data_IF_117403621867
#
_entry.id   IF_117403621867
#
_cell.length_a   1.000
_cell.length_b   1.000
_cell.length_c   1.000
_cell.angle_alpha   90.00
_cell.angle_beta   90.00
_cell.angle_gamma   90.00
#
_symmetry.space_group_name_H-M   'P 1'
#
loop_
_entity.id
_entity.type
_entity.pdbx_description
1 polymer ?
#
# COMPACT_ATOMS: atom_id res chain seq x y z
N UNK A 1 14.64 13.44 -8.57
CA UNK A 1 15.46 12.43 -8.85
C UNK A 1 16.85 12.60 -8.17
N UNK A 2 17.54 12.08 -7.07
CA UNK A 2 18.69 12.50 -6.50
C UNK A 2 19.33 11.64 -7.69
N UNK A 3 20.77 11.58 -8.01
CA UNK A 3 22.10 10.91 -9.14
C UNK A 3 22.00 10.08 -7.70
N UNK A 4 22.14 9.94 -6.31
CA UNK A 4 22.17 8.58 -5.51
C UNK A 4 20.84 7.86 -6.08
N UNK A 5 19.82 7.92 -6.05
CA UNK A 5 18.48 7.28 -6.43
C UNK A 5 18.52 6.36 -7.70
N UNK A 6 18.84 7.49 -8.79
CA UNK A 6 19.50 7.22 -10.50
C UNK A 6 19.74 5.32 -10.15
N UNK A 7 21.58 6.04 -9.71
CA UNK A 7 22.39 4.70 -9.57
C UNK A 7 22.05 3.36 -8.48
N UNK A 8 21.36 3.55 -7.49
CA UNK A 8 20.46 2.25 -7.13
C UNK A 8 19.55 2.08 -7.59
N UNK A 9 18.83 2.64 -8.45
CA UNK A 9 17.74 1.86 -9.17
C UNK A 9 18.11 1.17 -10.11
N UNK A 10 19.80 1.47 -11.03
CA UNK A 10 20.14 1.15 -11.96
C UNK A 10 20.63 -0.65 -11.22
N UNK A 11 21.63 -0.44 -10.22
CA UNK A 11 21.82 -1.14 -9.46
C UNK A 11 20.73 -2.19 -9.27
N UNK A 12 19.35 -1.88 -8.73
CA UNK A 12 18.45 -2.89 -8.36
C UNK A 12 17.87 -3.52 -9.66
N UNK A 13 17.91 -2.84 -10.89
CA UNK A 13 17.57 -3.30 -11.60
C UNK A 13 18.47 -4.30 -12.72
N UNK A 14 19.55 -4.18 -12.34
CA UNK A 14 20.81 -4.89 -12.71
C UNK A 14 20.35 -6.55 -11.99
N UNK A 15 20.77 -6.27 -10.59
CA UNK A 15 20.07 -7.22 -9.70
C UNK A 15 19.21 -8.16 -10.07
N UNK A 16 18.08 -7.82 -9.86
CA UNK A 16 16.67 -8.03 -10.35
C UNK A 16 16.51 -8.74 -11.57
N UNK A 17 17.46 -8.70 -12.64
CA UNK A 17 17.44 -8.64 -13.84
C UNK A 17 18.41 -10.33 -14.24
N UNK A 18 19.17 -10.58 -12.83
CA UNK A 18 19.88 -11.86 -12.95
C UNK A 18 20.05 -12.50 -11.53
N UNK A 19 18.65 -12.41 -11.07
CA UNK A 19 18.80 -12.74 -9.32
C UNK A 19 18.27 -14.21 -9.25
N UNK A 20 19.57 -15.06 -8.42
CA UNK A 20 19.55 -16.14 -8.03
C UNK A 20 17.83 -16.54 -7.57
N UNK A 21 17.14 -17.87 -7.70
CA UNK A 21 16.11 -18.34 -7.13
C UNK A 21 16.57 -19.30 -5.93
N UNK A 22 18.13 -18.42 -5.01
CA UNK A 22 17.91 -18.81 -3.85
C UNK A 22 17.53 -17.99 -2.26
N UNK A 23 17.40 -17.46 -2.57
CA UNK A 23 16.65 -16.50 -1.11
C UNK A 23 14.72 -16.88 -1.86
N UNK A 24 14.46 -17.71 -2.66
CA UNK A 24 12.75 -17.71 -2.81
C UNK A 24 12.87 -18.69 -1.99
N UNK A 25 11.25 -18.91 -1.30
CA UNK A 25 10.79 -19.84 -0.72
C UNK A 25 10.81 -21.25 -1.49
N UNK A 26 11.15 -22.45 -0.58
CA UNK A 26 11.53 -23.54 -0.66
C UNK A 26 10.64 -24.36 -1.94
N UNK A 27 9.44 -23.77 -1.98
CA UNK A 27 8.44 -24.29 -2.95
C UNK A 27 8.14 -23.60 -4.31
N UNK A 28 8.90 -22.55 -3.95
CA UNK A 28 9.21 -21.41 -5.38
C UNK A 28 10.73 -21.27 -5.83
N UNK A 29 11.48 -22.25 -5.25
CA UNK A 29 12.84 -22.09 -5.66
C UNK A 29 13.13 -22.55 -6.60
N UNK A 30 13.84 -22.09 -7.52
CA UNK A 30 13.55 -22.28 -9.52
C UNK A 30 12.56 -21.03 -9.55
N UNK A 31 11.67 -20.67 -9.33
CA UNK A 31 10.83 -19.80 -10.22
C UNK A 31 11.22 -18.27 -9.88
N UNK A 32 10.98 -17.39 -11.19
CA UNK A 32 10.98 -16.02 -11.09
C UNK A 32 10.37 -15.55 -10.31
N UNK A 33 10.34 -14.83 -9.07
CA UNK A 33 9.13 -13.92 -8.72
C UNK A 33 8.88 -13.13 -9.74
N UNK A 34 7.65 -12.84 -9.25
CA UNK A 34 5.99 -11.98 -9.98
C UNK A 34 6.40 -10.71 -9.91
N UNK A 35 6.63 -9.95 -10.78
CA UNK A 35 7.09 -8.20 -10.48
C UNK A 35 5.89 -7.76 -11.22
N UNK A 36 5.12 -6.61 -10.74
CA UNK A 36 4.10 -6.00 -11.47
C UNK A 36 4.47 -5.30 -12.62
N UNK A 37 3.91 -5.53 -13.92
CA UNK A 37 4.26 -4.96 -14.94
C UNK A 37 2.80 -3.84 -15.29
N UNK A 38 3.14 -2.69 -15.64
CA UNK A 38 1.49 -1.89 -16.29
C UNK A 38 0.47 -2.15 -16.48
N UNK A 39 0.15 -3.50 -16.76
CA UNK A 39 -0.79 -4.06 -17.41
C UNK A 39 -1.55 -5.26 -16.53
N UNK A 40 -0.70 -5.21 -15.35
CA UNK A 40 -1.51 -6.26 -14.18
C UNK A 40 -2.07 -5.35 -13.30
N UNK A 41 -3.39 -5.20 -13.08
CA UNK A 41 -4.41 -3.99 -12.51
C UNK A 41 -4.60 -4.94 -10.92
N UNK A 42 -4.64 -6.53 -10.69
CA UNK A 42 -5.14 -7.01 -9.57
C UNK A 42 -3.84 -7.32 -8.54
N UNK A 43 -2.74 -7.69 -9.09
CA UNK A 43 -1.63 -7.79 -8.44
C UNK A 43 -0.46 -6.66 -8.25
N UNK A 44 -0.38 -6.52 -7.03
CA UNK A 44 0.50 -4.63 -6.65
C UNK A 44 2.02 -6.09 -6.41
N UNK A 45 3.15 -5.98 -7.12
CA UNK A 45 4.31 -6.41 -6.23
C UNK A 45 5.08 -5.42 -7.06
N UNK A 46 6.50 -5.39 -5.92
CA UNK A 46 7.38 -4.36 -6.74
C UNK A 46 8.21 -4.43 -7.59
N UNK A 47 8.75 -3.51 -8.52
CA UNK A 47 9.24 -3.82 -9.95
C UNK A 47 11.09 -3.90 -9.80
N UNK A 48 11.33 -3.45 -8.85
CA UNK A 48 12.60 -3.57 -8.63
C UNK A 48 12.91 -3.79 -7.45
N UNK A 49 12.02 -4.42 -6.16
CA UNK A 49 12.74 -4.93 -5.33
C UNK A 49 13.38 -6.46 -5.38
N UNK A 50 14.66 -6.83 -4.75
CA UNK A 50 15.06 -7.86 -5.15
C UNK A 50 15.08 -9.27 -4.46
N UNK A 51 14.67 -10.14 -4.19
CA UNK A 51 13.96 -11.82 -3.50
C UNK A 51 14.72 -11.55 -2.25
N UNK A 52 16.44 -10.95 -2.36
CA UNK A 52 17.18 -11.04 -0.73
C UNK A 52 16.25 -10.35 -0.06
N UNK A 53 15.72 -8.83 -0.11
CA UNK A 53 14.96 -7.88 0.36
C UNK A 53 13.67 -8.30 0.69
N UNK A 54 12.87 -8.74 -0.59
CA UNK A 54 11.34 -9.25 -0.55
C UNK A 54 11.21 -10.67 0.49
N UNK A 55 12.21 -11.40 0.62
CA UNK A 55 12.55 -12.53 1.49
C UNK A 55 13.13 -12.15 3.00
N UNK A 56 13.50 -11.19 3.05
CA UNK A 56 14.46 -11.01 4.26
C UNK A 56 13.43 -10.47 5.71
N UNK A 57 14.34 -11.05 6.54
CA UNK A 57 13.47 -10.37 8.29
C UNK A 57 13.06 -9.25 7.78
N UNK A 58 12.23 -8.52 8.83
CA UNK A 58 11.87 -7.19 9.07
C UNK A 58 13.24 -6.65 9.33
N UNK A 59 14.32 -6.96 10.23
CA UNK A 59 15.32 -6.61 10.67
C UNK A 59 16.51 -6.53 9.37
N UNK A 60 16.27 -7.14 8.58
CA UNK A 60 17.61 -6.77 7.53
C UNK A 60 16.40 -6.32 6.20
N UNK A 61 15.02 -5.88 6.10
CA UNK A 61 14.68 -5.05 4.87
C UNK A 61 14.89 -3.58 5.49
N UNK A 62 15.05 -3.18 6.93
CA UNK A 62 15.05 -1.97 7.55
C UNK A 62 16.44 -1.72 7.47
N UNK A 63 17.47 -2.06 7.03
CA UNK A 63 18.64 -1.59 6.45
C UNK A 63 18.54 -1.55 4.81
N UNK A 64 17.61 -2.00 4.11
CA UNK A 64 17.41 -1.98 2.40
C UNK A 64 18.20 -0.40 2.09
N UNK A 65 17.43 0.57 2.39
CA UNK A 65 17.30 2.19 2.06
C UNK A 65 17.52 3.73 3.14
N UNK A 66 18.16 2.84 4.17
CA UNK A 66 18.87 3.97 4.91
C UNK A 66 19.35 5.19 4.74
N UNK A 67 19.81 5.67 3.46
CA UNK A 67 20.40 6.99 2.90
C UNK A 67 19.12 7.49 2.13
N UNK A 68 17.66 6.82 1.67
CA UNK A 68 17.05 7.07 0.65
C UNK A 68 15.82 8.19 0.94
N UNK A 69 15.42 9.03 0.92
CA UNK A 69 14.02 9.55 1.11
C UNK A 69 13.22 8.73 0.28
N UNK A 70 11.93 8.18 1.05
CA UNK A 70 10.87 7.37 0.01
C UNK A 70 10.08 8.75 0.49
N UNK A 71 9.36 9.81 0.83
CA UNK A 71 8.33 10.21 0.67
C UNK A 71 8.98 11.65 0.72
N UNK A 72 8.48 12.78 0.64
CA UNK A 72 8.44 14.54 1.07
C UNK A 72 7.10 14.59 1.42
N UNK A 73 6.96 14.66 2.66
CA UNK A 73 5.58 15.38 2.89
C UNK A 73 5.22 16.93 2.63
N UNK A 74 4.84 17.63 2.30
CA UNK A 74 4.47 19.10 1.86
C UNK A 74 3.15 20.12 2.96
N UNK A 75 3.28 18.61 4.41
CA UNK A 75 2.17 19.37 5.33
C UNK A 75 2.90 19.37 6.88
N UNK A 76 2.48 20.37 7.68
CA UNK A 76 3.75 20.46 9.34
C UNK A 76 3.09 19.00 10.21
N UNK A 77 1.82 18.71 9.95
CA UNK A 77 1.36 17.80 10.75
C UNK A 77 2.36 16.36 9.86
N UNK A 78 2.72 15.91 9.70
CA UNK A 78 3.60 14.59 9.49
C UNK A 78 2.82 13.25 9.26
N UNK A 79 1.63 13.08 9.67
CA UNK A 79 0.72 12.26 10.33
C UNK A 79 0.06 11.59 8.79
N UNK A 80 -0.19 12.50 7.77
CA UNK A 80 -0.96 12.02 6.65
C UNK A 80 -0.19 12.51 5.61
N UNK A 81 -0.37 11.50 4.33
CA UNK A 81 -0.21 12.36 2.76
C UNK A 81 -1.22 13.08 2.85
N UNK A 82 -1.48 14.55 2.97
CA UNK A 82 -1.95 15.33 2.28
C UNK A 82 -2.23 16.21 0.50
N UNK A 83 -0.35 15.95 0.87
CA UNK A 83 0.56 16.75 -0.19
C UNK A 83 1.79 15.65 -0.01
N UNK A 84 1.77 15.05 -1.11
CA UNK A 84 2.87 14.04 -0.71
C UNK A 84 3.95 13.97 -2.13
N UNK A 85 5.40 14.05 -2.27
CA UNK A 85 5.91 13.80 -3.20
C UNK A 85 6.74 12.13 -3.05
N UNK A 86 6.22 11.40 -3.96
CA UNK A 86 6.93 9.86 -3.90
C UNK A 86 7.80 9.85 -4.84
N UNK A 87 9.56 9.47 -4.22
CA UNK A 87 10.34 9.12 -5.19
C UNK A 87 10.33 7.85 -6.25
N UNK A 88 10.79 7.89 -6.97
CA UNK A 88 10.93 7.19 -8.25
C UNK A 88 11.39 5.46 -7.84
N UNK A 89 12.18 6.10 -7.04
CA UNK A 89 12.75 4.78 -5.90
C UNK A 89 11.78 3.96 -4.92
N UNK A 90 10.97 4.59 -4.21
CA UNK A 90 10.19 4.22 -3.47
C UNK A 90 8.77 3.47 -4.29
N UNK A 91 8.58 4.08 -5.31
CA UNK A 91 7.37 3.63 -5.83
C UNK A 91 7.82 2.09 -6.66
N UNK A 92 8.91 2.35 -7.40
CA UNK A 92 9.65 1.07 -7.62
C UNK A 92 10.48 -0.15 -6.97
N UNK A 93 10.18 -0.19 -5.56
CA UNK A 93 10.61 -1.13 -4.68
C UNK A 93 9.13 -1.10 -3.70
N UNK A 94 8.42 -0.38 -2.95
CA UNK A 94 7.60 -0.60 -2.36
C UNK A 94 6.13 -1.10 -3.02
N UNK A 95 6.49 -0.63 -4.15
CA UNK A 95 5.14 -1.10 -4.81
C UNK A 95 4.25 0.17 -4.91
N UNK A 96 2.92 -0.12 -5.58
CA UNK A 96 1.67 1.16 -5.73
C UNK A 96 1.11 0.83 -3.96
N UNK A 97 -0.24 2.24 -3.82
CA UNK A 97 -1.01 2.20 -2.84
C UNK A 97 -1.66 0.84 -3.21
N UNK A 98 -2.48 0.32 -1.38
CA UNK A 98 -2.92 -1.02 -1.44
C UNK A 98 -4.35 0.05 -1.87
N UNK A 99 -4.73 -1.06 -3.19
CA UNK A 99 -6.19 -0.41 -3.86
C UNK A 99 -7.53 -0.71 -3.34
N UNK A 100 -6.78 -1.91 -2.28
CA UNK A 100 -8.24 -2.40 -0.85
C UNK A 100 -8.71 -1.88 0.10
N UNK A 101 -7.97 -0.18 0.30
CA UNK A 101 -7.92 1.12 1.28
C UNK A 101 -9.19 1.50 0.19
N UNK A 102 -10.29 1.37 0.15
CA UNK A 102 -11.30 1.57 -1.06
C UNK A 102 -12.84 2.06 -0.32
N UNK A 103 -12.84 3.35 0.57
CA UNK A 103 -12.52 3.70 -1.22
C UNK A 103 -11.73 5.36 -0.79
N UNK A 104 -11.32 5.60 0.47
CA UNK A 104 -10.30 6.71 0.84
C UNK A 104 -10.21 6.28 2.78
N UNK A 105 -8.56 6.86 2.56
CA UNK A 105 -8.19 6.31 4.05
C UNK A 105 -7.75 5.43 4.14
N UNK A 106 -6.23 5.71 5.27
CA UNK A 106 -5.17 4.60 5.66
C UNK A 106 -4.33 4.21 4.40
N UNK A 107 -4.88 4.36 3.19
CA UNK A 107 -3.43 3.79 2.11
C UNK A 107 -2.39 4.86 1.97
N UNK A 108 -2.44 6.44 2.55
CA UNK A 108 -1.42 6.99 2.64
C UNK A 108 -0.32 6.23 4.22
N UNK A 109 -1.17 6.09 4.95
CA UNK A 109 -0.40 5.69 6.28
C UNK A 109 0.06 4.04 6.01
N UNK A 110 -0.24 3.22 5.49
CA UNK A 110 -0.37 1.89 4.74
C UNK A 110 1.17 2.11 4.06
N UNK A 111 0.88 3.15 3.01
CA UNK A 111 2.21 2.95 2.08
C UNK A 111 3.34 3.56 3.01
N UNK A 112 2.92 4.34 3.63
CA UNK A 112 4.38 4.92 4.61
C UNK A 112 4.89 4.01 5.82
N UNK A 113 3.95 3.35 6.31
CA UNK A 113 4.47 2.08 7.16
C UNK A 113 5.32 1.07 6.34
N UNK A 114 4.80 0.79 4.72
CA UNK A 114 5.87 -0.08 4.23
C UNK A 114 7.03 0.66 3.98
N UNK A 115 7.00 2.10 3.47
CA UNK A 115 8.55 2.32 3.76
C UNK A 115 9.00 2.59 4.48
N UNK A 116 8.61 3.11 5.72
CA UNK A 116 9.55 2.47 7.09
C UNK A 116 10.42 1.10 7.28
N UNK A 117 8.94 -0.45 6.68
CA UNK A 117 10.01 -1.89 6.95
C UNK A 117 11.49 -2.09 6.01
N UNK A 118 11.21 -0.74 4.63
CA UNK A 118 12.50 -0.95 4.20
C UNK A 118 13.46 0.17 4.09
N UNK A 119 13.12 0.93 5.46
CA UNK A 119 14.67 1.73 5.75
C UNK A 119 14.18 3.29 5.22
N UNK A 120 13.25 3.48 4.48
CA UNK A 120 13.39 4.93 3.47
C UNK A 120 13.27 5.82 4.49
N UNK A 121 13.91 7.06 5.03
CA UNK A 121 13.71 8.00 5.45
C UNK A 121 12.18 9.02 5.06
N UNK A 122 11.73 9.55 6.04
CA UNK A 122 10.56 10.68 5.75
C UNK A 122 11.39 12.28 5.63
N UNK A 123 10.68 12.96 4.94
CA UNK A 123 11.19 14.12 4.86
C UNK A 123 10.21 15.13 5.21
N UNK A 124 9.84 16.10 6.15
CA UNK A 124 8.86 17.18 6.00
C UNK A 124 9.34 18.15 5.13
N UNK A 125 8.53 18.72 4.36
CA UNK A 125 9.39 19.92 3.70
C UNK A 125 8.24 20.82 3.78
N UNK A 126 8.66 22.17 4.33
CA UNK A 126 8.03 23.11 4.42
C UNK A 126 8.36 24.03 3.51
N UNK A 127 7.73 23.86 2.05
CA UNK A 127 7.83 24.98 1.25
C UNK A 127 6.48 25.13 0.41
N UNK A 128 6.14 26.53 0.34
CA UNK A 128 5.19 27.18 0.09
C UNK A 128 3.79 27.49 1.13
N UNK A 129 2.82 27.70 0.89
CA UNK A 129 1.75 28.18 1.52
C UNK A 129 0.56 27.59 1.27
N UNK A 130 1.24 26.08 1.53
CA UNK A 130 -0.05 24.58 1.17
C UNK A 130 -1.09 24.65 2.51
N UNK A 131 -2.16 25.16 2.14
CA UNK A 131 -3.41 25.28 2.73
C UNK A 131 -4.04 23.61 2.69
N UNK A 132 -4.30 22.74 3.89
CA UNK A 132 -5.04 21.77 3.82
C UNK A 132 -6.22 22.24 4.48
N UNK A 133 -7.50 22.24 3.34
CA UNK A 133 -8.75 22.12 4.18
C UNK A 133 -9.81 20.66 4.25
N UNK A 134 -8.29 20.60 5.82
CA UNK A 134 -9.09 19.31 6.48
C UNK A 134 -10.94 18.95 6.66
N UNK A 135 -11.53 17.49 6.34
CA UNK A 135 -12.82 17.35 6.41
C UNK A 135 -13.52 18.31 4.95
N UNK A 136 -13.36 18.73 4.61
CA UNK A 136 -14.11 19.78 3.17
C UNK A 136 -15.12 18.92 2.58
N UNK A 137 -14.76 17.68 2.12
CA UNK A 137 -15.28 16.70 0.87
C UNK A 137 -16.08 16.42 2.04
N UNK A 138 -16.25 15.85 3.24
CA UNK A 138 -16.97 15.04 4.72
C UNK A 138 -18.15 15.98 4.75
N UNK A 139 -17.53 17.24 5.34
CA UNK A 139 -18.28 18.33 5.61
C UNK A 139 -19.62 18.86 4.49
N UNK A 140 -19.07 18.86 3.06
CA UNK A 140 -19.87 19.60 1.76
C UNK A 140 -20.82 18.30 1.70
N UNK A 141 -20.31 16.86 1.45
CA UNK A 141 -21.04 15.64 0.86
C UNK A 141 -22.26 15.44 1.67
N UNK A 142 -22.64 16.40 3.24
CA UNK A 142 -23.53 15.97 4.18
C UNK A 142 -24.99 17.31 3.85
N UNK A 143 -24.50 18.53 2.73
CA UNK A 143 -25.08 19.42 2.21
C UNK A 143 -25.31 18.66 1.17
N UNK A 144 -25.15 18.53 -0.16
CA UNK A 144 -25.06 17.75 -1.11
C UNK A 144 -26.21 16.40 -1.67
N UNK A 145 -27.16 17.17 -2.41
CA UNK A 145 -27.74 16.10 -3.12
C UNK A 145 -27.50 15.63 -4.35
N UNK A 146 -26.06 16.38 -4.93
CA UNK A 146 -25.24 15.41 -6.18
C UNK A 146 -24.89 14.17 -6.01
N UNK A 147 -25.23 13.51 -7.00
CA UNK A 147 -25.11 11.72 -6.86
C UNK A 147 -23.53 11.60 -6.25
N UNK A 148 -22.50 11.99 -6.48
CA UNK A 148 -20.82 11.91 -5.75
C UNK A 148 -21.05 11.53 -4.17
N UNK A 149 -21.98 13.28 -3.98
CA UNK A 149 -22.23 13.21 -2.74
C UNK A 149 -22.79 12.06 -1.76
N UNK A 150 -24.34 11.64 -2.22
CA UNK A 150 -24.98 10.71 -2.11
C UNK A 150 -24.02 9.59 -1.75
N UNK A 151 -23.12 8.70 -2.79
CA UNK A 151 -22.81 7.79 -2.93
C UNK A 151 -21.49 7.69 -1.79
N UNK A 152 -20.55 8.95 -1.62
CA UNK A 152 -19.81 9.14 -0.74
C UNK A 152 -20.19 9.04 0.82
N UNK A 153 -21.51 9.70 0.93
CA UNK A 153 -22.12 9.23 2.17
C UNK A 153 -22.23 7.94 2.49
N UNK A 154 -23.29 7.27 1.41
CA UNK A 154 -23.38 5.81 1.95
C UNK A 154 -22.51 5.02 2.26
N UNK A 155 -21.33 5.03 1.52
CA UNK A 155 -19.79 4.38 1.61
C UNK A 155 -18.91 4.55 2.64
N UNK A 156 -19.20 6.03 3.11
CA UNK A 156 -18.45 6.74 3.88
C UNK A 156 -19.05 5.86 5.30
N UNK A 157 -20.07 5.66 5.51
CA UNK A 157 -20.61 4.83 7.03
C UNK A 157 -20.05 3.23 6.73
N UNK A 158 -20.06 2.50 5.73
CA UNK A 158 -19.68 1.34 5.86
C UNK A 158 -18.27 1.01 6.47
N UNK A 159 -17.33 2.19 6.70
CA UNK A 159 -16.12 1.98 7.34
C UNK A 159 -15.14 1.27 6.65
N UNK A 160 -15.30 0.70 5.44
CA UNK A 160 -15.07 -0.91 4.54
C UNK A 160 -13.33 -0.74 5.19
N UNK A 161 -12.64 0.04 5.25
CA UNK A 161 -10.87 0.50 5.72
C UNK A 161 -10.62 -0.40 6.89
N UNK A 162 -11.73 -0.07 8.14
CA UNK A 162 -11.41 -0.85 9.28
C UNK A 162 -11.16 -2.33 9.27
N UNK A 163 -12.18 -3.36 8.77
CA UNK A 163 -11.81 -4.21 8.73
C UNK A 163 -10.64 -5.26 8.05
N UNK A 164 -10.41 -4.41 6.61
CA UNK A 164 -9.32 -4.67 5.80
C UNK A 164 -7.94 -4.55 6.69
N UNK A 165 -7.99 -3.44 7.71
CA UNK A 165 -6.82 -2.66 7.49
C UNK A 165 -6.49 -3.57 9.33
N UNK A 166 -7.70 -4.10 9.70
CA UNK A 166 -7.78 -5.28 11.33
C UNK A 166 -7.08 -6.67 10.86
N UNK A 167 -7.56 -7.11 9.06
CA UNK A 167 -7.18 -8.04 8.74
C UNK A 167 -5.60 -8.49 8.55
N UNK A 168 -5.29 -7.15 7.88
CA UNK A 168 -3.93 -7.17 7.11
C UNK A 168 -2.90 -6.76 8.16
N UNK A 169 -3.11 -6.12 9.03
CA UNK A 169 -2.20 -5.62 10.25
C UNK A 169 -2.71 -5.90 11.76
N UNK A 170 -3.52 -6.46 11.97
CA UNK A 170 -3.83 -6.97 13.68
C UNK A 170 -3.69 -5.94 14.20
N UNK A 171 -4.79 -4.94 13.71
CA UNK A 171 -4.73 -3.40 14.35
C UNK A 171 -5.46 -2.34 14.10
N UNK A 172 -6.50 -1.31 14.24
CA UNK A 172 -7.05 0.06 13.37
C UNK A 172 -5.76 0.87 13.22
N UNK A 173 -4.61 0.55 14.19
CA UNK A 173 -3.50 1.82 13.59
C UNK A 173 -1.99 0.44 13.29
N UNK A 174 -1.97 0.68 11.82
CA UNK A 174 -0.67 0.03 11.20
C UNK A 174 0.49 0.42 12.23
N UNK A 175 0.92 1.09 12.70
CA UNK A 175 2.28 1.39 13.47
C UNK A 175 2.72 1.17 14.88
N UNK A 176 0.94 0.63 15.54
CA UNK A 176 1.25 1.49 16.86
C UNK A 176 0.53 -0.38 17.59
N UNK A 177 0.29 -0.88 17.50
CA UNK A 177 -0.67 -2.19 17.73
C UNK A 177 -0.81 -3.00 16.69
N UNK A 178 -0.15 -4.39 16.85
CA UNK A 178 -0.47 -5.30 15.98
C UNK A 178 0.69 -6.17 15.17
N UNK A 179 0.75 -6.26 13.73
CA UNK A 179 1.67 -6.92 13.45
C UNK A 179 2.55 -5.96 12.82
N UNK A 180 3.59 -7.01 13.17
CA UNK A 180 5.25 -5.73 12.51
C UNK A 180 5.26 -5.70 10.86
N UNK A 181 4.50 -7.18 10.21
CA UNK A 181 4.30 -6.95 8.79
C UNK A 181 2.85 -7.39 8.26
N UNK A 182 2.75 -7.16 6.96
CA UNK A 182 1.24 -7.31 6.80
C UNK A 182 1.08 -9.32 6.60
N UNK A 183 -0.36 -9.12 7.54
CA UNK A 183 -0.79 -10.56 7.20
C UNK A 183 0.05 -11.55 8.74
N UNK A 184 0.93 -10.77 9.15
CA UNK A 184 2.03 -11.25 10.01
C UNK A 184 3.10 -12.28 9.41
N UNK A 185 3.72 -11.37 8.09
CA UNK A 185 4.51 -11.97 7.50
C UNK A 185 4.06 -13.49 6.43
N UNK A 186 3.02 -13.47 6.51
CA UNK A 186 2.15 -14.57 5.40
C UNK A 186 2.27 -14.09 4.20
N UNK A 187 2.25 -12.89 3.99
CA UNK A 187 2.41 -11.50 2.64
C UNK A 187 3.34 -11.02 2.29
N UNK A 188 4.31 -10.99 1.73
CA UNK A 188 5.35 -10.01 2.15
C UNK A 188 5.01 -8.60 1.44
N UNK A 189 6.04 -8.02 2.48
CA UNK A 189 5.65 -6.77 2.47
C UNK A 189 4.94 -5.35 1.13
N UNK A 190 5.42 -5.44 0.23
CA UNK A 190 4.73 -4.29 -0.50
C UNK A 190 3.69 -5.65 -1.63
N UNK A 191 3.67 -6.54 -1.38
CA UNK A 191 2.01 -7.16 -2.16
C UNK A 191 1.14 -6.99 -1.68
N UNK A 192 -0.02 -6.97 -2.63
CA UNK A 192 -1.01 -6.75 -2.38
C UNK A 192 -2.14 -7.32 -3.67
N UNK A 193 -3.61 -8.15 -3.51
CA UNK A 193 -4.38 -8.32 -4.29
C UNK A 193 -5.49 -7.90 -4.25
N UNK A 194 -6.02 -7.30 -5.55
CA UNK A 194 -6.81 -6.46 -5.27
C UNK A 194 -8.40 -7.28 -5.17
N UNK A 195 -9.01 -7.03 -4.53
CA UNK A 195 -10.67 -7.79 -4.33
C UNK A 195 -11.18 -6.96 -4.81
N UNK A 196 -11.39 -6.95 -6.37
CA UNK A 196 -12.36 -6.40 -7.04
C UNK A 196 -13.59 -6.43 -7.18
N UNK A 197 -13.91 -7.91 -6.57
CA UNK A 197 -15.74 -8.20 -6.67
C UNK A 197 -15.97 -7.50 -5.22
N UNK A 198 -15.36 -7.16 -4.06
CA UNK A 198 -15.31 -6.41 -2.74
C UNK A 198 -15.42 -4.90 -3.31
N UNK A 199 -14.62 -4.34 -4.07
CA UNK A 199 -14.85 -2.46 -4.87
C UNK A 199 -16.02 -2.69 -5.31
N UNK A 200 -16.52 -3.60 -6.32
CA UNK A 200 -17.43 -3.43 -7.25
C UNK A 200 -18.80 -3.38 -6.09
N UNK A 201 -18.93 -5.10 -5.35
CA UNK A 201 -19.72 -4.37 -4.24
C UNK A 201 -20.06 -3.37 -3.66
N UNK A 202 -19.26 -2.48 -2.83
CA UNK A 202 -19.14 -1.26 -2.19
C UNK A 202 -19.83 -0.09 -3.21
N UNK A 203 -19.10 0.39 -4.18
CA UNK A 203 -19.52 1.00 -5.61
C UNK A 203 -20.68 0.72 -5.83
N UNK A 204 -21.63 -0.45 -6.06
CA UNK A 204 -23.21 -0.80 -6.43
C UNK A 204 -23.97 -0.42 -4.97
N UNK A 205 -23.29 -0.29 -3.91
CA UNK A 205 -23.90 -0.11 -2.61
C UNK A 205 -23.99 1.53 -2.33
N UNK A 206 -22.82 2.17 -2.66
CA UNK A 206 -22.81 3.47 -3.11
C UNK A 206 -23.47 4.14 -3.99
N UNK A 207 -24.41 3.31 -4.98
CA UNK A 207 -24.91 4.19 -6.31
C UNK A 207 -26.40 3.99 -5.77
N UNK A 208 -26.92 3.08 -4.57
CA UNK A 208 -28.24 2.13 -4.38
C UNK A 208 -28.65 0.92 -5.32
N UNK A 209 -27.74 0.57 -6.32
CA UNK A 209 -27.86 -0.90 -6.78
C UNK A 209 -28.42 -1.98 -5.92
N UNK A 210 -27.49 -1.70 -4.75
CA UNK A 210 -28.12 -2.70 -3.76
C UNK A 210 -28.37 -1.99 -2.75
N UNK A 211 -29.47 -2.10 -1.83
CA UNK A 211 -30.40 -2.11 -0.99
C UNK A 211 -29.64 -2.31 0.59
N UNK A 212 -29.91 -3.85 0.19
CA UNK A 212 -28.38 -4.34 1.73
C UNK A 212 -27.03 -4.10 1.50
N UNK A 213 -26.76 -3.38 3.37
CA UNK A 213 -25.26 -3.31 3.57
C UNK A 213 -24.74 -5.16 3.17
N UNK A 214 -23.79 -4.49 2.66
CA UNK A 214 -22.68 -5.61 1.55
C UNK A 214 -21.90 -6.00 2.51
N UNK A 215 -21.43 -7.13 2.24
CA UNK A 215 -20.29 -7.85 2.68
C UNK A 215 -19.01 -7.01 2.44
N UNK A 216 -18.90 -6.52 3.29
CA UNK A 216 -17.40 -5.61 3.22
C UNK A 216 -15.88 -6.39 3.43
N UNK A 217 -16.13 -7.37 4.71
CA UNK A 217 -14.73 -8.77 4.27
C UNK A 217 -14.17 -8.62 3.12
N UNK A 218 -12.31 -8.37 3.11
CA UNK A 218 -11.80 -8.63 1.87
C UNK A 218 -11.59 -10.14 2.05
N UNK A 219 -12.01 -10.88 0.82
CA UNK A 219 -11.74 -12.41 0.80
C UNK A 219 -10.35 -12.83 0.28
N UNK A 220 -9.96 -13.32 1.08
CA UNK A 220 -8.39 -14.16 1.43
C UNK A 220 -7.97 -15.14 0.24
N UNK A 221 -8.92 -15.44 -0.33
CA UNK A 221 -8.04 -16.76 -2.04
C UNK A 221 -7.37 -16.16 -2.58
N UNK A 222 -7.64 -14.57 -3.00
CA UNK A 222 -6.48 -14.04 -3.95
C UNK A 222 -5.40 -13.95 -3.67
N UNK A 223 -5.25 -14.03 -2.57
CA UNK A 223 -3.95 -14.00 -1.57
C UNK A 223 -3.07 -15.27 -1.50
N UNK A 224 -3.71 -16.40 -1.98
CA UNK A 224 -2.99 -17.84 -1.97
C UNK A 224 -1.68 -18.28 -2.68
N UNK A 225 -2.00 -17.39 -3.85
CA UNK A 225 -0.60 -17.90 -4.91
C UNK A 225 0.16 -16.50 -4.58
N UNK A 226 0.49 -15.84 -3.33
CA UNK A 226 1.70 -14.95 -2.78
C UNK A 226 1.86 -15.27 -1.51
N UNK A 227 1.24 -16.25 -0.97
CA UNK A 227 1.87 -16.56 0.24
C UNK A 227 3.30 -16.68 0.47
N UNK A 228 4.11 -16.73 1.52
CA UNK A 228 5.32 -17.20 1.77
C UNK A 228 5.21 -18.23 2.76
N UNK A 229 4.63 -18.15 3.97
CA UNK A 229 4.21 -18.78 4.80
C UNK A 229 2.98 -20.37 4.08
N UNK A 230 3.08 -21.43 4.59
CA UNK A 230 2.39 -22.48 4.85
C UNK A 230 0.76 -21.86 5.30
N UNK A 231 -0.01 -22.88 5.44
CA UNK A 231 -1.69 -22.74 5.49
C UNK A 231 -1.57 -22.83 7.25
#
# INVERSE_FOLDING_TARGET
>A
MTRHDAARMDELAAEVANEPSEYSPFLRRGLRVLRSTVDDNLLSMSALLPDRIHYASVKEREKAFPKHHGHFCAYYKSSCFTSVMLTRLAISTVGYFDENFYPAYVEDFEYSLRLRLLGFRERNVLYGKFVHRSNYNIRFSNKMELPDALWYRRVKYLMTNQPYAMMKWNGLKACCDGYKEPYNGMVPLEVWVKDEARIQRIRAYGHDEIRRVPRVEYDRRPLYPVRTKGR
#
